data_IF_025553033407
#
_entry.id   IF_025553033407
#
_cell.length_a   1.000
_cell.length_b   1.000
_cell.length_c   1.000
_cell.angle_alpha   90.00
_cell.angle_beta   90.00
_cell.angle_gamma   90.00
#
_symmetry.space_group_name_H-M   'P 1'
#
loop_
_entity.id
_entity.type
_entity.pdbx_description
1 polymer ?
#
# COMPACT_ATOMS: atom_id res chain seq x y z
N UNK A 1 34.30 -9.77 -23.81
CA UNK A 1 34.65 -8.02 -23.30
C UNK A 1 32.57 -8.24 -23.33
N UNK A 2 32.26 -7.69 -21.97
CA UNK A 2 30.87 -7.63 -21.58
C UNK A 2 30.72 -6.22 -21.69
N UNK A 3 30.59 -5.62 -22.37
CA UNK A 3 30.05 -3.85 -23.01
C UNK A 3 28.98 -4.04 -22.35
N UNK A 4 28.15 -3.25 -22.06
CA UNK A 4 26.64 -3.26 -21.94
C UNK A 4 26.13 -3.26 -23.63
N UNK A 5 25.03 -3.24 -24.02
CA UNK A 5 24.51 -3.04 -25.45
C UNK A 5 23.60 -1.90 -25.07
N UNK A 6 23.63 -1.39 -26.58
CA UNK A 6 23.17 0.18 -26.88
C UNK A 6 21.40 0.34 -26.31
N UNK A 7 20.63 0.72 -25.51
CA UNK A 7 19.63 0.49 -25.52
C UNK A 7 19.02 1.82 -26.15
N UNK A 8 18.14 1.84 -26.58
CA UNK A 8 17.34 2.60 -27.30
C UNK A 8 15.42 2.89 -26.37
N UNK A 9 15.22 3.88 -26.06
CA UNK A 9 13.64 4.17 -25.75
C UNK A 9 12.86 4.66 -27.02
N UNK A 10 11.46 3.92 -26.24
CA UNK A 10 10.66 3.78 -27.05
C UNK A 10 9.26 3.79 -27.02
N UNK A 11 8.63 4.71 -27.54
CA UNK A 11 7.01 4.93 -27.38
C UNK A 11 6.07 4.43 -28.21
N UNK A 12 5.27 4.43 -27.60
CA UNK A 12 4.25 2.88 -28.51
C UNK A 12 3.12 3.35 -28.16
N UNK A 13 2.16 4.23 -29.25
CA UNK A 13 0.86 4.82 -28.99
C UNK A 13 0.06 3.54 -30.10
N UNK A 14 -1.41 3.47 -29.74
CA UNK A 14 -2.35 2.78 -30.54
C UNK A 14 -3.49 2.63 -29.34
N UNK A 15 -4.94 2.61 -30.44
CA UNK A 15 -6.38 2.38 -29.63
C UNK A 15 -6.15 1.14 -28.35
N UNK A 16 -7.11 1.83 -27.59
CA UNK A 16 -7.09 1.13 -26.39
C UNK A 16 -7.55 -0.66 -26.55
N UNK A 17 -8.18 -0.66 -27.98
CA UNK A 17 -8.66 -2.00 -27.75
C UNK A 17 -7.45 -3.15 -27.36
N UNK A 18 -6.59 -2.52 -28.22
CA UNK A 18 -4.84 -3.67 -28.49
C UNK A 18 -3.96 -3.42 -27.28
N UNK A 19 -4.54 -2.81 -26.35
CA UNK A 19 -3.27 -2.67 -25.64
C UNK A 19 -3.36 -4.16 -24.62
N UNK A 20 -4.29 -4.83 -24.51
CA UNK A 20 -3.91 -5.84 -23.99
C UNK A 20 -3.21 -7.16 -24.79
N UNK A 21 -3.68 -7.20 -26.10
CA UNK A 21 -2.65 -7.64 -27.39
C UNK A 21 -1.32 -7.50 -27.05
N UNK A 22 -1.37 -6.31 -26.84
CA UNK A 22 0.12 -5.45 -27.25
C UNK A 22 1.14 -5.94 -26.10
N UNK A 23 0.70 -5.80 -25.16
CA UNK A 23 1.04 -5.63 -23.84
C UNK A 23 1.65 -7.29 -23.85
N UNK A 24 0.98 -8.02 -23.88
CA UNK A 24 1.22 -9.42 -23.72
C UNK A 24 2.07 -9.99 -24.81
N UNK A 25 2.15 -9.73 -25.98
CA UNK A 25 3.31 -9.77 -27.12
C UNK A 25 4.46 -9.48 -26.53
N UNK A 26 4.49 -7.81 -26.06
CA UNK A 26 5.64 -7.09 -25.87
C UNK A 26 6.23 -7.72 -24.38
N UNK A 27 5.59 -8.82 -23.37
CA UNK A 27 5.56 -9.37 -22.45
C UNK A 27 6.74 -10.40 -23.13
N UNK A 28 6.10 -11.08 -23.60
CA UNK A 28 6.53 -12.51 -24.44
C UNK A 28 8.23 -12.58 -24.87
N UNK A 29 8.08 -11.24 -25.66
CA UNK A 29 9.42 -10.77 -26.38
C UNK A 29 10.04 -10.78 -25.87
N UNK A 30 10.41 -10.37 -24.01
CA UNK A 30 11.49 -10.20 -23.30
C UNK A 30 12.17 -9.41 -23.88
N UNK A 31 11.96 -7.92 -24.92
CA UNK A 31 12.73 -7.30 -25.36
C UNK A 31 12.99 -5.85 -25.18
N UNK A 32 11.85 -5.57 -23.87
CA UNK A 32 11.64 -4.25 -23.65
C UNK A 32 11.85 -4.25 -21.94
N UNK A 33 12.38 -3.29 -21.58
CA UNK A 33 12.21 -2.89 -20.15
C UNK A 33 11.07 -1.70 -20.09
N UNK A 34 10.41 -1.87 -19.78
CA UNK A 34 9.22 -0.94 -18.96
C UNK A 34 9.34 0.03 -17.57
N UNK A 35 9.13 1.13 -18.10
CA UNK A 35 9.80 2.75 -17.29
C UNK A 35 8.40 2.55 -16.50
N UNK A 36 9.09 3.38 -15.31
CA UNK A 36 7.36 3.81 -14.48
C UNK A 36 6.72 4.59 -15.30
N UNK A 37 5.57 5.10 -15.68
CA UNK A 37 5.08 6.18 -16.54
C UNK A 37 4.89 7.35 -15.64
N UNK A 38 5.08 8.49 -16.14
CA UNK A 38 5.28 10.21 -15.73
C UNK A 38 3.75 10.29 -16.32
N UNK A 39 2.80 11.51 -15.24
CA UNK A 39 1.68 12.13 -15.66
C UNK A 39 2.65 13.02 -16.30
N UNK A 40 1.65 13.77 -17.63
CA UNK A 40 2.22 15.32 -18.18
C UNK A 40 0.94 16.07 -18.16
N UNK A 41 0.80 16.88 -18.89
CA UNK A 41 -0.27 17.79 -18.45
C UNK A 41 -1.33 17.25 -19.89
N UNK A 42 -0.63 16.49 -20.94
CA UNK A 42 -1.54 16.13 -21.63
C UNK A 42 -2.19 14.51 -21.85
N UNK A 43 -1.05 13.86 -20.91
CA UNK A 43 -0.92 12.42 -20.92
C UNK A 43 -1.65 12.15 -19.10
N UNK A 44 -2.36 12.08 -18.86
CA UNK A 44 -2.95 11.01 -17.56
C UNK A 44 -3.04 9.46 -17.70
N UNK A 45 -2.25 9.36 -16.41
CA UNK A 45 -2.37 7.72 -16.15
C UNK A 45 -3.93 7.27 -16.22
N UNK A 46 -4.42 6.38 -17.11
CA UNK A 46 -5.63 5.50 -17.21
C UNK A 46 -5.39 4.13 -15.91
N UNK A 47 -6.94 4.15 -16.13
CA UNK A 47 -7.06 2.55 -15.42
C UNK A 47 -6.39 1.44 -16.18
N UNK A 48 -5.69 0.08 -14.70
CA UNK A 48 -4.93 -0.96 -15.16
C UNK A 48 -6.43 -1.37 -16.29
N UNK A 49 -6.41 -2.47 -16.99
CA UNK A 49 -6.99 -3.93 -17.29
C UNK A 49 -7.82 -4.37 -16.28
N UNK A 50 -8.77 -4.82 -16.52
CA UNK A 50 -9.99 -5.43 -15.19
C UNK A 50 -9.08 -6.28 -14.09
N UNK A 51 -8.56 -7.45 -15.22
CA UNK A 51 -7.50 -8.10 -14.35
C UNK A 51 -6.63 -7.80 -13.42
N UNK A 52 -6.40 -6.88 -13.88
CA UNK A 52 -4.91 -5.94 -13.29
C UNK A 52 -4.93 -4.85 -12.42
N UNK A 53 -6.31 -4.86 -12.26
CA UNK A 53 -6.93 -4.14 -11.29
C UNK A 53 -7.17 -4.92 -10.05
N UNK A 54 -7.73 -5.76 -10.57
CA UNK A 54 -7.31 -6.91 -9.27
C UNK A 54 -6.49 -7.41 -8.45
N UNK A 55 -5.52 -7.78 -9.07
CA UNK A 55 -4.27 -8.08 -9.34
C UNK A 55 -3.51 -6.54 -7.76
N UNK A 56 -3.62 -5.15 -8.59
CA UNK A 56 -3.09 -4.13 -8.49
C UNK A 56 -3.27 -3.99 -6.98
N UNK A 57 -4.91 -3.67 -6.81
CA UNK A 57 -5.40 -4.36 -5.52
C UNK A 57 -5.18 -5.14 -4.17
N UNK A 58 -5.20 -6.08 -4.56
CA UNK A 58 -4.36 -7.40 -3.60
C UNK A 58 -2.68 -7.10 -3.74
N UNK A 59 -1.63 -6.38 -4.08
CA UNK A 59 -0.30 -6.04 -4.15
C UNK A 59 -0.33 -4.57 -2.96
N UNK A 60 -0.97 -3.68 -2.92
CA UNK A 60 -1.63 -2.70 -2.17
C UNK A 60 -1.78 -2.91 -1.34
N UNK A 61 -3.08 -4.16 -0.80
CA UNK A 61 -3.35 -4.06 0.58
C UNK A 61 -2.19 -5.25 1.11
N UNK A 62 -1.46 -5.99 0.29
CA UNK A 62 -0.16 -6.67 0.76
C UNK A 62 0.74 -5.92 1.20
N UNK A 63 1.28 -4.82 0.35
CA UNK A 63 2.31 -3.67 0.74
C UNK A 63 1.96 -3.22 2.20
N UNK A 64 0.42 -2.86 2.12
CA UNK A 64 0.00 -2.45 3.46
C UNK A 64 0.41 -3.16 4.48
N UNK A 65 -0.08 -4.11 4.67
CA UNK A 65 0.04 -5.50 5.63
C UNK A 65 1.71 -5.67 5.47
N UNK A 66 2.85 -5.60 5.02
CA UNK A 66 3.82 -5.78 5.14
C UNK A 66 4.84 -4.42 5.85
N UNK A 67 4.20 -3.34 5.47
CA UNK A 67 4.15 -2.64 6.41
C UNK A 67 4.21 -2.11 7.83
N UNK A 68 3.06 -2.36 7.83
CA UNK A 68 1.91 -2.34 9.49
C UNK A 68 3.20 -3.09 10.32
N UNK A 69 2.88 -4.95 9.60
CA UNK A 69 3.93 -5.82 10.21
C UNK A 69 5.41 -5.46 10.41
N UNK A 70 6.12 -4.41 9.94
CA UNK A 70 7.57 -4.20 9.90
C UNK A 70 8.08 -5.53 9.22
N UNK A 71 7.46 -6.27 8.63
CA UNK A 71 8.39 -7.41 7.82
C UNK A 71 9.23 -6.93 6.79
N UNK A 72 10.05 -7.41 6.75
CA UNK A 72 11.41 -7.34 5.77
C UNK A 72 11.37 -8.16 4.67
N UNK A 73 10.51 -7.86 3.41
CA UNK A 73 10.05 -9.20 2.43
C UNK A 73 11.53 -10.02 1.73
N UNK A 74 12.57 -9.22 1.78
CA UNK A 74 14.44 -9.93 0.94
C UNK A 74 14.45 -10.79 2.23
N UNK A 75 13.83 -10.62 3.28
CA UNK A 75 14.25 -11.94 4.18
C UNK A 75 13.38 -12.94 4.21
N UNK A 76 12.18 -13.11 3.59
CA UNK A 76 11.19 -14.16 3.42
C UNK A 76 11.45 -14.74 1.84
N UNK A 77 12.14 -16.00 1.89
CA UNK A 77 12.20 -16.85 0.87
C UNK A 77 10.95 -18.42 0.73
N UNK A 78 10.37 -18.41 -0.04
CA UNK A 78 9.21 -19.33 -0.33
C UNK A 78 9.91 -20.65 -0.16
N UNK A 79 9.52 -21.41 0.41
CA UNK A 79 10.14 -22.78 0.84
C UNK A 79 9.98 -23.71 -0.33
N UNK A 80 9.13 -23.55 -1.31
CA UNK A 80 9.13 -23.98 -2.53
C UNK A 80 8.38 -23.34 -3.37
N UNK A 81 8.39 -23.96 -5.09
CA UNK A 81 8.11 -23.01 -5.67
C UNK A 81 6.40 -23.30 -5.90
N UNK A 82 5.49 -22.23 -6.04
CA UNK A 82 4.23 -22.68 -5.76
C UNK A 82 3.91 -22.38 -7.78
N UNK A 83 3.01 -23.19 -7.95
CA UNK A 83 2.69 -23.31 -9.07
C UNK A 83 1.55 -21.82 -9.61
N UNK A 84 1.12 -21.03 -10.84
CA UNK A 84 0.39 -20.25 -11.01
C UNK A 84 -0.76 -20.03 -10.24
N UNK A 85 -1.53 -21.79 -11.15
CA UNK A 85 -2.85 -21.74 -10.44
C UNK A 85 -3.07 -22.23 -9.03
N UNK A 86 -2.07 -22.37 -8.36
CA UNK A 86 -2.46 -22.70 -6.47
C UNK A 86 -1.78 -21.34 -5.71
N UNK A 87 -1.38 -19.98 -6.45
CA UNK A 87 -0.95 -18.65 -6.01
C UNK A 87 -3.08 -18.28 -6.13
N UNK A 88 -3.33 -18.53 -7.46
CA UNK A 88 -4.56 -17.77 -8.19
C UNK A 88 -5.96 -18.11 -7.25
N UNK A 89 -5.93 -19.41 -6.70
CA UNK A 89 -6.97 -20.15 -6.14
C UNK A 89 -6.69 -19.69 -4.63
N UNK A 90 -5.96 -19.56 -3.86
CA UNK A 90 -5.45 -19.24 -2.66
C UNK A 90 -5.57 -17.85 -2.29
N UNK A 91 -4.96 -16.91 -3.05
CA UNK A 91 -4.76 -15.69 -2.58
C UNK A 91 -5.55 -14.82 -2.01
N UNK A 92 -6.77 -14.83 -2.86
CA UNK A 92 -8.02 -14.28 -2.57
C UNK A 92 -8.73 -14.54 -0.86
N UNK A 93 -9.12 -15.79 -0.54
CA UNK A 93 -9.22 -15.95 0.75
C UNK A 93 -8.27 -16.12 1.65
N UNK A 94 -6.74 -16.04 1.47
CA UNK A 94 -5.95 -15.51 2.55
C UNK A 94 -5.73 -14.02 3.00
N UNK A 95 -5.72 -13.13 1.60
CA UNK A 95 -6.41 -11.97 1.69
C UNK A 95 -7.26 -11.72 2.49
N UNK A 96 -8.20 -12.30 2.31
CA UNK A 96 -9.90 -12.17 3.30
C UNK A 96 -9.26 -12.00 4.43
N UNK A 97 -8.80 -13.33 4.75
CA UNK A 97 -8.12 -14.06 6.07
C UNK A 97 -7.65 -13.13 7.13
N UNK A 98 -6.35 -12.72 6.20
CA UNK A 98 -5.73 -11.17 6.59
C UNK A 98 -6.35 -10.23 6.72
N UNK A 99 -7.23 -9.99 6.03
CA UNK A 99 -8.10 -8.67 6.13
C UNK A 99 -9.06 -8.53 7.49
N UNK A 100 -9.13 -9.67 7.81
CA UNK A 100 -10.06 -9.61 8.97
C UNK A 100 -9.02 -9.81 10.29
N UNK A 101 -8.08 -10.09 10.40
CA UNK A 101 -8.03 -10.88 11.37
C UNK A 101 -6.57 -8.96 11.65
N UNK A 102 -5.91 -9.04 10.40
CA UNK A 102 -4.56 -7.86 10.57
C UNK A 102 -5.60 -6.78 10.49
N UNK A 103 -6.28 -6.48 9.31
CA UNK A 103 -6.92 -5.10 9.73
C UNK A 103 -8.05 -4.56 10.52
N UNK A 104 -8.07 -5.49 11.12
CA UNK A 104 -9.16 -5.68 12.73
C UNK A 104 -8.24 -4.82 13.76
N UNK A 105 -7.15 -5.33 13.35
CA UNK A 105 -5.94 -5.17 14.57
C UNK A 105 -5.43 -3.47 14.70
N UNK A 106 -5.07 -3.46 13.11
CA UNK A 106 -4.78 -1.91 12.69
C UNK A 106 -6.30 -0.83 13.18
N UNK A 107 -7.34 -1.15 12.70
CA UNK A 107 -8.28 -0.26 13.67
C UNK A 107 -8.41 -0.30 14.98
N UNK A 108 -8.06 -1.10 15.88
CA UNK A 108 -7.97 -1.64 17.10
C UNK A 108 -6.82 -0.15 17.40
N UNK A 109 -5.99 -0.81 17.14
CA UNK A 109 -4.40 0.24 17.18
C UNK A 109 -5.16 1.88 16.96
N UNK A 110 -5.16 2.27 15.66
CA UNK A 110 -5.36 3.60 15.39
C UNK A 110 -6.84 4.26 16.07
N UNK A 111 -7.84 3.56 17.01
CA UNK A 111 -8.39 4.20 17.80
C UNK A 111 -7.96 4.37 19.15
N UNK A 112 -6.96 3.32 19.66
CA UNK A 112 -6.51 3.76 20.68
C UNK A 112 -5.13 4.76 20.78
N UNK A 113 -4.63 4.52 19.29
CA UNK A 113 -3.23 6.03 19.20
C UNK A 113 -3.97 7.05 19.25
N UNK A 114 -5.47 7.13 18.93
CA UNK A 114 -6.49 8.37 18.72
C UNK A 114 -7.19 9.34 19.64
N UNK A 115 -7.12 8.22 20.82
CA UNK A 115 -7.65 8.24 22.30
C UNK A 115 -6.84 8.70 23.17
N UNK A 116 -5.19 8.14 22.98
CA UNK A 116 -4.05 8.14 23.62
C UNK A 116 -3.68 9.83 23.24
N UNK A 117 -3.66 10.08 22.33
CA UNK A 117 -3.52 11.06 21.74
C UNK A 117 -4.21 12.41 22.17
N UNK A 118 -5.62 12.03 22.05
CA UNK A 118 -6.55 12.82 22.77
C UNK A 118 -6.68 13.30 24.38
N UNK A 119 -6.05 12.26 25.26
CA UNK A 119 -5.74 12.14 26.43
C UNK A 119 -4.94 12.96 26.83
N UNK A 120 -3.49 12.85 25.98
CA UNK A 120 -2.31 13.64 25.99
C UNK A 120 -2.51 15.34 26.11
N UNK A 121 -3.27 16.14 24.65
CA UNK A 121 -4.05 16.95 24.37
C UNK A 121 -4.62 17.46 25.69
N UNK A 122 -5.38 16.90 26.11
CA UNK A 122 -6.45 17.25 27.75
C UNK A 122 -5.17 17.58 28.73
N UNK A 123 -4.38 16.69 28.73
CA UNK A 123 -3.39 16.58 29.51
C UNK A 123 -2.38 17.39 29.94
N UNK A 124 -1.81 18.11 28.40
CA UNK A 124 -1.31 18.93 28.37
C UNK A 124 -2.39 20.69 28.54
N UNK A 125 -3.31 20.30 27.87
CA UNK A 125 -4.49 21.43 28.60
C UNK A 125 -4.38 22.04 29.76
N UNK A 126 -3.96 20.83 30.65
CA UNK A 126 -4.33 20.97 32.13
C UNK A 126 -3.25 21.79 33.15
N UNK A 127 -1.95 20.69 32.28
CA UNK A 127 -0.60 21.32 32.89
C UNK A 127 -0.70 22.15 33.73
N UNK A 128 -0.40 23.61 32.50
CA UNK A 128 -0.51 25.09 33.43
C UNK A 128 -1.42 25.04 34.93
N UNK A 129 -2.24 24.68 35.01
CA UNK A 129 -3.05 24.75 35.97
C UNK A 129 -2.25 23.92 37.27
N UNK A 130 -1.81 22.58 37.04
CA UNK A 130 -1.05 22.40 37.73
C UNK A 130 0.03 23.46 38.52
N UNK A 131 0.78 23.78 37.54
CA UNK A 131 2.40 24.85 37.98
C UNK A 131 1.28 25.96 38.63
N UNK A 132 0.38 26.48 38.72
CA UNK A 132 -0.36 27.39 39.17
C UNK A 132 -0.75 27.03 40.96
N UNK A 133 -1.00 25.83 41.16
CA UNK A 133 -0.86 24.97 42.13
C UNK A 133 -2.67 25.61 42.52
N UNK A 134 -3.74 25.28 41.58
CA UNK A 134 -5.00 25.61 41.97
C UNK A 134 -5.25 23.68 42.02
N UNK A 135 -6.57 23.82 43.22
CA UNK A 135 -7.23 22.52 42.79
C UNK A 135 -8.02 22.69 42.09
N UNK A 136 -7.94 21.30 41.23
CA UNK A 136 -8.97 21.39 40.22
C UNK A 136 -10.52 21.57 40.72
N UNK A 137 -10.67 20.72 42.30
CA UNK A 137 -11.91 20.96 42.46
C UNK A 137 -12.13 22.50 43.14
N UNK A 138 -11.43 23.43 42.63
CA UNK A 138 -12.11 24.61 43.15
C UNK A 138 -12.58 25.32 41.06
N UNK A 139 -12.44 24.44 40.39
CA UNK A 139 -12.48 24.89 39.40
C UNK A 139 -13.78 24.52 38.68
N UNK A 140 -15.22 23.94 39.82
CA UNK A 140 -15.88 23.31 39.32
C UNK A 140 -16.95 24.74 39.45
N UNK A 141 -18.37 24.74 39.09
CA UNK A 141 -19.66 25.10 38.88
C UNK A 141 -19.25 26.88 38.51
N UNK A 142 -18.02 26.83 37.85
CA UNK A 142 -18.31 28.47 36.97
C UNK A 142 -19.09 27.80 35.49
N UNK A 143 -20.35 28.66 35.67
CA UNK A 143 -21.22 29.03 34.15
C UNK A 143 -20.81 29.84 33.42
#
# INVERSE_FOLDING_TARGET
MLKPVKMVKVSVVGPKEYLAATSEILHKAYALHIEDPAEDEYFKLGEPLEKASVTSKYLVLLRSYISHLKIDPESIFPKRKYRRVEVESQIQQKLDEFQQEIGTRIDRLKTLSDRLKSIEDELKALEPLRTLGISPRLLKGYK
#
